data_IF_499410821712
#
_entry.id   IF_499410821712
#
_cell.length_a   1.000
_cell.length_b   1.000
_cell.length_c   1.000
_cell.angle_alpha   90.00
_cell.angle_beta   90.00
_cell.angle_gamma   90.00
#
_symmetry.space_group_name_H-M   'P 1'
#
loop_
_entity.id
_entity.type
_entity.pdbx_description
1 polymer ?
#
# COMPACT_ATOMS: atom_id res chain seq x y z
N UNK A 1 -22.80 -43.04 -34.27
CA UNK A 1 -21.20 -43.91 -34.29
C UNK A 1 -20.84 -44.50 -33.29
N UNK A 2 -20.77 -45.94 -33.23
CA UNK A 2 -20.20 -46.35 -31.61
C UNK A 2 -18.54 -46.76 -31.96
N UNK A 3 -17.49 -45.85 -31.15
CA UNK A 3 -16.27 -46.03 -31.23
C UNK A 3 -16.12 -47.25 -29.98
N UNK A 4 -14.97 -47.94 -31.53
CA UNK A 4 -14.28 -49.31 -31.01
C UNK A 4 -13.85 -49.38 -29.55
N UNK A 5 -14.66 -50.23 -28.62
CA UNK A 5 -14.04 -49.98 -27.59
C UNK A 5 -12.07 -49.96 -26.93
N UNK A 6 -11.69 -50.41 -27.98
CA UNK A 6 -10.45 -50.17 -27.72
C UNK A 6 -9.69 -48.78 -28.13
N UNK A 7 -10.40 -48.02 -28.86
CA UNK A 7 -9.53 -46.71 -29.02
C UNK A 7 -10.24 -46.36 -27.82
N UNK A 8 -11.30 -46.21 -27.14
CA UNK A 8 -12.13 -45.61 -25.96
C UNK A 8 -11.19 -45.79 -24.83
N UNK A 9 -10.46 -46.19 -24.50
CA UNK A 9 -9.44 -46.65 -23.56
C UNK A 9 -7.93 -45.62 -23.22
N UNK A 10 -7.57 -45.68 -24.28
CA UNK A 10 -6.35 -44.84 -24.52
C UNK A 10 -7.10 -43.59 -24.39
N UNK A 11 -7.78 -42.91 -25.25
CA UNK A 11 -8.36 -41.74 -25.47
C UNK A 11 -8.80 -41.35 -24.21
N UNK A 12 -9.43 -42.61 -23.12
CA UNK A 12 -10.09 -41.38 -21.68
C UNK A 12 -8.56 -41.63 -20.52
N UNK A 13 -7.72 -42.67 -21.02
CA UNK A 13 -6.41 -42.55 -20.33
C UNK A 13 -5.72 -41.00 -20.65
N UNK A 14 -5.70 -40.67 -21.72
CA UNK A 14 -5.07 -39.42 -22.47
C UNK A 14 -5.70 -38.32 -21.53
N UNK A 15 -7.34 -38.08 -21.58
CA UNK A 15 -8.13 -37.29 -21.08
C UNK A 15 -7.76 -37.22 -19.48
N UNK A 16 -7.61 -38.17 -18.86
CA UNK A 16 -7.74 -38.09 -17.39
C UNK A 16 -5.73 -37.50 -17.30
N UNK A 17 -4.97 -38.07 -17.80
CA UNK A 17 -3.38 -37.39 -17.73
C UNK A 17 -3.87 -36.09 -18.16
N UNK A 18 -4.71 -35.17 -18.99
CA UNK A 18 -4.98 -33.89 -18.80
C UNK A 18 -5.02 -33.39 -18.53
N UNK A 19 -6.19 -33.62 -17.24
CA UNK A 19 -6.76 -33.46 -16.56
C UNK A 19 -6.09 -33.23 -15.18
N UNK A 20 -5.22 -33.90 -14.66
CA UNK A 20 -4.13 -34.10 -13.94
C UNK A 20 -3.27 -33.18 -13.74
N UNK A 21 -2.65 -32.90 -15.34
CA UNK A 21 -1.82 -31.71 -15.85
C UNK A 21 -2.32 -30.59 -15.45
N UNK A 22 -3.75 -30.25 -16.23
CA UNK A 22 -4.28 -29.15 -15.76
C UNK A 22 -4.63 -28.97 -14.21
N UNK A 23 -4.97 -30.03 -13.43
CA UNK A 23 -4.92 -29.75 -11.74
C UNK A 23 -3.43 -28.98 -11.05
N UNK A 24 -2.61 -30.10 -11.37
CA UNK A 24 -1.19 -29.69 -10.98
C UNK A 24 -0.79 -28.23 -11.49
N UNK A 25 -0.97 -27.95 -12.12
CA UNK A 25 -1.15 -26.59 -13.25
C UNK A 25 -1.48 -25.45 -12.32
N UNK A 26 -2.72 -25.55 -11.89
CA UNK A 26 -3.67 -24.30 -11.58
C UNK A 26 -3.21 -24.39 -10.05
N UNK A 27 -2.69 -25.62 -9.04
CA UNK A 27 -2.35 -25.92 -7.87
C UNK A 27 -1.27 -25.09 -8.17
N UNK A 28 -0.40 -25.09 -8.77
CA UNK A 28 0.91 -24.21 -8.72
C UNK A 28 0.97 -23.29 -8.89
N UNK A 29 -0.16 -22.73 -10.19
CA UNK A 29 -0.22 -20.90 -10.01
C UNK A 29 -1.15 -20.48 -8.60
N UNK A 30 -1.88 -21.05 -7.66
CA UNK A 30 -2.19 -20.44 -6.47
C UNK A 30 -1.24 -19.74 -5.37
N UNK A 31 0.02 -20.74 -5.53
CA UNK A 31 0.95 -19.85 -5.01
C UNK A 31 1.35 -18.59 -5.93
N UNK A 32 1.49 -18.17 -6.93
CA UNK A 32 1.80 -17.10 -7.63
C UNK A 32 1.18 -15.78 -7.65
N UNK A 33 -0.31 -16.40 -7.43
CA UNK A 33 -1.03 -14.87 -6.87
C UNK A 33 -0.51 -14.13 -5.83
N UNK A 34 0.03 -13.25 -6.20
CA UNK A 34 0.56 -11.97 -4.59
C UNK A 34 -0.38 -11.80 -3.92
N UNK A 35 -0.91 -12.81 -2.93
CA UNK A 35 -1.58 -11.87 -2.23
C UNK A 35 -1.29 -10.61 -1.89
N UNK A 36 -1.20 -9.53 -2.55
CA UNK A 36 -1.25 -8.20 -2.42
C UNK A 36 -2.59 -8.18 -1.71
N UNK A 37 -2.41 -8.15 -0.69
CA UNK A 37 -3.91 -7.49 0.44
C UNK A 37 -4.15 -6.52 -0.25
N UNK A 38 -5.83 -6.37 -1.16
CA UNK A 38 -6.31 -5.30 -1.42
C UNK A 38 -6.31 -4.16 -0.28
N UNK A 39 -5.11 -3.64 -0.20
CA UNK A 39 -5.17 -2.85 0.44
C UNK A 39 -6.00 -1.29 -0.05
N UNK A 40 -6.83 -1.19 -0.43
CA UNK A 40 -7.86 -0.41 -1.10
C UNK A 40 -7.07 0.72 0.22
N UNK A 41 -6.24 0.91 -0.01
CA UNK A 41 -5.47 2.70 0.51
C UNK A 41 -7.19 3.32 0.55
N UNK A 42 -7.73 3.34 1.35
CA UNK A 42 -8.53 4.91 0.99
C UNK A 42 -7.84 5.55 1.78
N UNK A 43 -7.62 6.57 0.80
CA UNK A 43 -6.75 7.75 1.19
C UNK A 43 -7.72 8.42 2.50
N UNK A 44 -7.40 7.83 3.61
CA UNK A 44 -7.92 8.25 4.57
C UNK A 44 -7.18 9.88 4.92
N UNK A 45 -8.07 11.11 5.33
CA UNK A 45 -7.39 12.01 4.66
C UNK A 45 -6.27 12.25 5.96
N UNK A 46 -5.37 12.95 5.27
CA UNK A 46 -4.15 12.47 6.68
C UNK A 46 -4.62 14.13 7.35
N UNK A 47 -4.99 13.46 8.51
CA UNK A 47 -5.69 14.64 9.36
C UNK A 47 -4.62 15.66 9.93
N UNK A 48 -4.62 16.94 9.05
CA UNK A 48 -3.62 18.07 9.13
C UNK A 48 -3.35 18.76 10.79
N UNK A 49 -1.96 18.05 11.29
CA UNK A 49 -1.84 18.21 12.72
C UNK A 49 -1.45 19.51 13.06
N UNK A 50 -1.87 20.76 13.15
CA UNK A 50 -1.04 22.02 13.63
C UNK A 50 -0.74 21.83 15.04
N UNK A 51 0.85 22.28 15.36
CA UNK A 51 1.75 22.47 16.68
C UNK A 51 0.90 23.48 16.80
N UNK A 52 0.55 22.52 18.85
CA UNK A 52 0.64 23.91 19.69
C UNK A 52 1.28 24.67 20.46
N UNK A 53 0.68 25.85 20.91
CA UNK A 53 1.56 26.43 21.42
C UNK A 53 2.90 26.38 22.16
N UNK A 54 2.51 25.26 23.25
CA UNK A 54 3.61 25.55 24.12
C UNK A 54 4.71 24.55 23.54
N UNK A 55 4.46 23.75 22.25
CA UNK A 55 5.47 23.12 21.75
C UNK A 55 6.51 24.32 20.87
N UNK A 56 5.43 24.93 20.38
CA UNK A 56 6.36 26.42 19.61
C UNK A 56 7.54 26.78 20.41
N UNK A 57 6.82 27.08 21.89
CA UNK A 57 7.57 27.47 22.96
C UNK A 57 8.60 27.23 23.27
N UNK A 58 8.69 25.85 23.09
CA UNK A 58 9.89 24.72 23.52
C UNK A 58 10.98 24.67 22.23
N UNK A 59 10.43 24.43 21.55
CA UNK A 59 10.87 24.74 20.18
C UNK A 59 11.51 26.58 20.03
N UNK A 60 11.55 27.30 20.93
CA UNK A 60 11.64 28.82 20.12
C UNK A 60 11.17 29.52 18.94
N UNK A 61 9.93 28.83 18.97
CA UNK A 61 9.30 29.32 17.32
C UNK A 61 8.30 30.76 18.13
N UNK A 62 7.83 31.24 17.19
CA UNK A 62 6.98 32.46 17.85
C UNK A 62 6.02 31.84 17.59
N UNK A 63 4.75 32.39 18.86
CA UNK A 63 3.32 31.83 18.96
C UNK A 63 2.88 32.21 17.39
N UNK A 64 2.65 33.24 17.37
CA UNK A 64 1.96 33.55 15.65
C UNK A 64 2.55 32.91 14.71
N UNK A 65 3.10 31.91 14.75
CA UNK A 65 4.18 31.12 13.35
C UNK A 65 3.03 29.96 13.50
N UNK A 66 2.30 29.78 12.12
CA UNK A 66 1.62 28.45 12.12
C UNK A 66 2.49 27.42 11.73
N UNK A 67 2.22 26.49 12.43
CA UNK A 67 3.04 25.43 12.09
C UNK A 67 2.37 24.08 11.75
N UNK A 68 3.27 23.35 10.88
CA UNK A 68 2.20 21.97 10.62
C UNK A 68 3.46 21.10 11.19
N UNK A 69 2.63 19.48 11.96
CA UNK A 69 3.54 18.61 12.83
C UNK A 69 3.80 17.66 11.62
N UNK A 70 4.76 17.68 11.10
CA UNK A 70 5.12 16.06 10.02
C UNK A 70 5.10 14.94 10.17
N UNK A 71 5.78 14.68 11.35
CA UNK A 71 6.08 13.63 11.93
C UNK A 71 6.49 13.65 13.45
N UNK A 72 5.87 12.57 14.14
CA UNK A 72 6.29 12.46 15.87
C UNK A 72 6.90 11.58 16.19
N UNK A 73 8.06 11.13 17.05
CA UNK A 73 8.38 9.71 17.83
C UNK A 73 7.49 8.99 18.46
N UNK A 74 8.42 7.89 18.95
CA UNK A 74 7.33 6.72 19.54
C UNK A 74 7.17 7.82 21.16
N UNK A 75 7.37 8.62 21.72
CA UNK A 75 7.16 9.44 22.08
C UNK A 75 6.27 10.61 22.67
N UNK A 76 5.35 10.79 21.28
CA UNK A 76 5.26 11.61 20.76
C UNK A 76 5.66 13.27 20.36
N UNK A 77 6.93 13.23 20.89
CA UNK A 77 7.98 14.56 20.53
C UNK A 77 8.21 14.64 18.62
N UNK A 78 7.66 16.26 18.74
CA UNK A 78 8.07 16.64 17.30
C UNK A 78 9.25 16.18 16.59
N UNK A 79 9.52 14.99 15.69
CA UNK A 79 10.52 15.19 14.64
C UNK A 79 11.03 15.93 13.17
N UNK A 80 9.41 15.90 12.77
CA UNK A 80 9.79 16.88 11.68
C UNK A 80 8.44 17.74 11.47
N UNK A 81 8.75 19.23 11.16
CA UNK A 81 7.81 20.01 10.93
C UNK A 81 7.86 21.18 10.24
N UNK A 82 7.03 21.79 9.52
CA UNK A 82 6.83 22.72 8.19
C UNK A 82 6.49 24.35 9.17
N UNK A 83 6.45 24.86 8.92
CA UNK A 83 6.97 26.41 8.88
C UNK A 83 5.36 26.82 7.65
N UNK A 84 4.06 27.11 7.88
CA UNK A 84 3.19 27.17 6.78
C UNK A 84 3.28 29.35 6.80
N UNK A 85 3.59 29.35 5.82
CA UNK A 85 3.42 31.01 5.25
C UNK A 85 2.47 31.17 4.47
N UNK A 86 1.93 30.61 3.85
CA UNK A 86 0.96 30.53 3.60
C UNK A 86 0.08 29.13 3.25
N UNK A 87 -1.48 29.24 2.54
CA UNK A 87 -2.44 27.79 2.63
C UNK A 87 -1.70 26.87 1.57
N UNK A 88 -1.23 27.31 0.66
CA UNK A 88 -0.31 26.68 -0.44
C UNK A 88 0.81 25.84 0.35
N UNK A 89 1.87 26.13 1.51
CA UNK A 89 2.02 25.14 2.20
C UNK A 89 1.98 23.84 2.74
N UNK A 90 0.65 24.11 2.67
CA UNK A 90 -0.08 22.73 4.00
C UNK A 90 0.30 21.47 3.44
N UNK A 91 0.72 20.41 3.67
CA UNK A 91 1.19 19.20 3.41
C UNK A 91 -0.23 18.41 3.92
N UNK A 92 -0.99 18.62 2.38
CA UNK A 92 -2.20 18.06 2.67
C UNK A 92 -1.87 16.43 2.34
N UNK A 93 -0.74 15.80 1.68
CA UNK A 93 -0.57 14.60 1.11
C UNK A 93 1.24 14.21 1.64
N UNK A 94 1.17 13.47 2.42
CA UNK A 94 2.57 12.70 3.02
C UNK A 94 3.53 11.91 1.70
N UNK A 95 2.48 11.40 1.16
CA UNK A 95 3.20 10.53 -0.26
C UNK A 95 3.89 11.51 -0.98
N UNK A 96 3.76 12.63 -1.15
CA UNK A 96 4.42 13.75 -1.59
C UNK A 96 6.08 14.55 -1.61
N UNK A 97 5.92 14.03 0.00
CA UNK A 97 7.28 14.58 0.33
C UNK A 97 8.17 13.60 0.19
N UNK A 98 7.81 12.36 -0.24
CA UNK A 98 9.33 10.84 -0.45
C UNK A 98 9.42 11.11 -1.92
N UNK A 99 8.98 11.52 -2.94
CA UNK A 99 9.15 11.47 -4.23
C UNK A 99 10.04 12.86 -4.37
N UNK A 100 10.15 14.33 -3.58
CA UNK A 100 10.97 14.66 -3.68
C UNK A 100 12.57 14.41 -3.39
N UNK A 101 12.84 13.54 -2.81
CA UNK A 101 14.28 13.04 -2.12
C UNK A 101 15.23 12.25 -3.46
N UNK A 102 14.45 12.38 -4.62
CA UNK A 102 15.58 10.99 -5.56
C UNK A 102 15.18 12.35 -6.88
N UNK A 103 15.97 13.53 -6.87
CA UNK A 103 16.17 13.99 -8.02
C UNK A 103 17.29 14.87 -7.70
#
# INVERSE_FOLDING_TARGET
>A
MQLPKKILMPVVIVLLLLAAAWAVYTYLQKESEPNSPDISVEETPIAVHFMENQEKVELGLQEDTRVQVLGRDENGEVISYKIIRTEADVVTNLESLNNEGNR
#
